data_IF_220148528761
#
_entry.id   IF_220148528761
#
_cell.length_a   1.000
_cell.length_b   1.000
_cell.length_c   1.000
_cell.angle_alpha   90.00
_cell.angle_beta   90.00
_cell.angle_gamma   90.00
#
_symmetry.space_group_name_H-M   'P 1'
#
loop_
_entity.id
_entity.type
_entity.pdbx_description
1 polymer ?
#
# COMPACT_ATOMS: atom_id res chain seq x y z
N UNK A 1 -25.15 30.98 -1.91
CA UNK A 1 -24.78 29.74 -1.79
C UNK A 1 -23.54 29.38 -0.96
N UNK A 2 -22.97 28.47 0.24
CA UNK A 2 -22.18 28.43 0.90
C UNK A 2 -21.44 27.79 0.28
N UNK A 3 -20.06 27.59 0.16
CA UNK A 3 -19.21 26.51 -0.22
C UNK A 3 -19.90 25.22 0.30
N UNK A 4 -20.10 24.45 1.44
CA UNK A 4 -20.72 23.68 2.08
C UNK A 4 -21.64 23.54 1.96
N UNK A 5 -23.01 24.05 1.17
CA UNK A 5 -23.88 23.75 0.78
C UNK A 5 -23.71 23.24 -0.86
N UNK A 6 -23.01 23.95 -1.44
CA UNK A 6 -22.25 23.12 -2.85
C UNK A 6 -21.79 22.23 -2.67
N UNK A 7 -20.77 21.58 -1.55
CA UNK A 7 -20.47 20.39 -1.29
C UNK A 7 -21.60 19.60 -0.93
N UNK A 8 -22.45 19.59 -0.10
CA UNK A 8 -23.41 18.85 -0.13
C UNK A 8 -24.20 18.46 -1.00
N UNK A 9 -24.79 19.47 -1.66
CA UNK A 9 -25.24 19.40 -2.99
C UNK A 9 -24.69 18.61 -4.11
N UNK A 10 -23.19 18.43 -4.34
CA UNK A 10 -22.52 17.93 -5.18
C UNK A 10 -22.45 16.43 -4.53
N UNK A 11 -22.45 16.09 -3.28
CA UNK A 11 -21.97 14.88 -2.18
C UNK A 11 -23.65 13.91 -2.80
N UNK A 12 -24.81 15.16 -2.24
CA UNK A 12 -25.82 14.19 -2.81
C UNK A 12 -26.48 14.04 -3.88
N UNK A 13 -26.12 14.91 -5.29
CA UNK A 13 -25.69 13.91 -6.71
C UNK A 13 -25.58 12.97 -6.62
N UNK A 14 -23.94 13.27 -6.49
CA UNK A 14 -22.88 11.64 -6.75
C UNK A 14 -23.48 10.61 -5.70
N UNK A 15 -24.24 10.71 -4.45
CA UNK A 15 -24.60 9.34 -3.97
C UNK A 15 -25.64 9.21 -4.68
N UNK A 16 -26.75 9.87 -5.58
CA UNK A 16 -27.69 9.22 -6.14
C UNK A 16 -27.17 8.65 -7.19
N UNK A 17 -26.34 8.92 -7.77
CA UNK A 17 -26.22 8.31 -9.03
C UNK A 17 -24.97 7.41 -9.20
N UNK A 18 -24.28 7.34 -8.08
CA UNK A 18 -23.25 5.82 -8.07
C UNK A 18 -24.70 4.85 -7.13
N UNK A 19 -25.56 5.54 -6.54
CA UNK A 19 -25.87 3.84 -5.98
C UNK A 19 -27.01 3.84 -6.80
N UNK A 20 -27.32 4.29 -7.98
CA UNK A 20 -28.36 3.54 -9.02
C UNK A 20 -26.73 3.13 -9.82
N UNK A 21 -25.66 3.51 -10.54
CA UNK A 21 -24.66 2.66 -11.09
C UNK A 21 -24.40 1.71 -10.21
N UNK A 22 -24.63 1.55 -8.85
CA UNK A 22 -23.70 0.24 -7.86
C UNK A 22 -25.06 -0.50 -8.01
N UNK A 23 -26.23 -0.14 -7.97
CA UNK A 23 -27.70 -1.40 -8.21
C UNK A 23 -27.41 -1.85 -9.40
N UNK A 24 -27.45 -1.37 -10.64
CA UNK A 24 -27.32 -1.66 -12.01
C UNK A 24 -26.05 -2.67 -12.02
N UNK A 25 -25.02 -2.22 -11.61
CA UNK A 25 -23.79 -3.17 -11.30
C UNK A 25 -24.29 -4.92 -10.33
N UNK A 26 -24.77 -4.43 -9.30
CA UNK A 26 -25.47 -5.78 -8.71
C UNK A 26 -26.10 -6.38 -9.00
N UNK A 27 -26.90 -5.95 -9.87
CA UNK A 27 -27.89 -6.67 -11.08
C UNK A 27 -27.01 -6.90 -12.66
N UNK A 28 -25.96 -6.79 -12.92
CA UNK A 28 -25.08 -7.41 -13.50
C UNK A 28 -25.61 -6.82 -14.99
N UNK A 29 -26.53 -5.77 -15.05
CA UNK A 29 -26.49 -4.71 -16.43
C UNK A 29 -25.00 -4.25 -16.75
N UNK A 30 -24.40 -3.76 -16.14
CA UNK A 30 -23.35 -3.10 -16.37
C UNK A 30 -21.75 -3.72 -15.42
N UNK A 31 -21.12 -3.32 -16.21
CA UNK A 31 -19.28 -3.39 -15.83
C UNK A 31 -18.76 -2.50 -15.45
N UNK A 32 -18.29 -2.64 -14.31
CA UNK A 32 -17.77 -1.67 -13.52
C UNK A 32 -16.96 -0.56 -14.40
N UNK A 33 -16.21 -0.72 -15.49
CA UNK A 33 -15.68 0.38 -16.63
C UNK A 33 -16.85 0.60 -17.16
N UNK A 34 -18.10 0.38 -17.90
CA UNK A 34 -18.67 0.90 -18.14
C UNK A 34 -19.35 1.63 -17.26
N UNK A 35 -19.52 1.41 -16.23
CA UNK A 35 -20.01 2.78 -14.92
C UNK A 35 -19.46 4.01 -15.17
N UNK A 36 -18.00 3.82 -14.86
CA UNK A 36 -17.47 4.92 -14.85
C UNK A 36 -17.62 5.78 -16.51
N UNK A 37 -17.92 4.92 -17.65
CA UNK A 37 -18.19 5.77 -18.80
C UNK A 37 -19.34 6.57 -18.43
N UNK A 38 -20.18 6.03 -17.99
CA UNK A 38 -21.62 6.54 -17.70
C UNK A 38 -21.37 7.74 -17.09
N UNK A 39 -20.68 7.96 -15.84
CA UNK A 39 -20.38 8.49 -14.65
C UNK A 39 -19.70 9.46 -15.61
N UNK A 40 -18.69 9.72 -16.68
CA UNK A 40 -18.22 10.71 -17.69
C UNK A 40 -19.12 10.84 -18.36
N UNK A 41 -20.01 10.88 -19.26
CA UNK A 41 -21.26 10.86 -19.66
C UNK A 41 -21.63 12.28 -19.73
N UNK A 42 -22.28 11.55 -18.10
CA UNK A 42 -23.55 12.05 -17.06
C UNK A 42 -22.87 13.61 -16.98
N UNK A 43 -21.72 14.32 -16.87
CA UNK A 43 -20.75 15.12 -16.52
C UNK A 43 -20.14 15.77 -17.95
N UNK A 44 -20.58 15.33 -19.39
CA UNK A 44 -19.94 15.84 -20.55
C UNK A 44 -21.76 16.36 -20.71
N UNK A 45 -22.66 15.70 -20.49
CA UNK A 45 -24.00 15.86 -21.07
C UNK A 45 -24.68 17.23 -20.12
N UNK A 46 -23.85 17.87 -19.51
CA UNK A 46 -24.18 19.08 -18.64
C UNK A 46 -23.96 20.24 -19.58
N UNK A 47 -25.03 20.72 -19.59
CA UNK A 47 -25.29 22.34 -20.98
C UNK A 47 -24.82 23.24 -20.04
N UNK A 48 -23.67 23.90 -20.67
CA UNK A 48 -22.96 25.30 -20.10
C UNK A 48 -21.91 25.90 -20.93
N UNK A 49 -21.61 26.73 -20.35
CA UNK A 49 -20.40 27.48 -20.97
C UNK A 49 -18.90 27.02 -20.82
N UNK A 50 -18.14 26.26 -22.13
CA UNK A 50 -16.82 25.80 -21.61
C UNK A 50 -15.99 26.08 -20.60
N UNK A 51 -16.13 27.15 -20.40
CA UNK A 51 -15.35 28.38 -18.97
C UNK A 51 -15.77 27.87 -17.68
N UNK A 52 -16.72 27.46 -17.52
CA UNK A 52 -17.94 27.43 -16.39
C UNK A 52 -17.80 25.44 -16.12
N UNK A 53 -17.57 24.68 -17.25
CA UNK A 53 -17.62 22.95 -16.70
C UNK A 53 -16.21 23.23 -16.55
N UNK A 54 -14.84 23.52 -17.20
CA UNK A 54 -13.78 23.55 -16.45
C UNK A 54 -13.10 24.18 -15.04
N UNK A 55 -14.01 25.25 -14.90
CA UNK A 55 -13.93 25.75 -13.31
C UNK A 55 -14.62 24.96 -12.40
N UNK A 56 -15.24 23.72 -12.77
CA UNK A 56 -16.35 22.58 -11.85
C UNK A 56 -15.42 21.53 -12.20
N UNK A 57 -14.81 20.73 -12.79
CA UNK A 57 -13.87 19.91 -12.68
C UNK A 57 -12.72 20.26 -12.15
N UNK A 58 -12.15 21.52 -11.90
CA UNK A 58 -10.62 22.06 -10.62
C UNK A 58 -11.31 21.95 -9.58
N UNK A 59 -13.29 22.72 -9.10
CA UNK A 59 -13.12 22.35 -8.22
C UNK A 59 -13.13 20.80 -7.45
N UNK A 60 -14.02 19.64 -8.47
CA UNK A 60 -13.91 18.27 -8.20
C UNK A 60 -12.90 17.98 -7.70
N UNK A 61 -11.40 18.08 -8.94
CA UNK A 61 -10.44 17.71 -8.78
C UNK A 61 -9.86 18.21 -7.13
N UNK A 62 -9.95 19.50 -7.15
CA UNK A 62 -9.37 20.08 -5.26
C UNK A 62 -10.29 19.56 -4.36
N UNK A 63 -11.46 18.83 -4.59
CA UNK A 63 -12.63 18.02 -3.43
C UNK A 63 -11.48 16.67 -3.31
N UNK A 64 -11.24 15.99 -4.52
CA UNK A 64 -10.68 14.92 -4.45
C UNK A 64 -9.56 14.57 -3.91
N UNK A 65 -8.35 15.36 -4.19
CA UNK A 65 -7.38 15.47 -3.61
C UNK A 65 -7.10 16.21 -2.14
N UNK A 66 -8.25 16.72 -1.49
CA UNK A 66 -8.88 17.24 -0.24
C UNK A 66 -9.32 15.68 0.50
N UNK A 67 -10.03 15.01 0.19
CA UNK A 67 -10.03 14.06 0.61
C UNK A 67 -8.97 12.74 0.60
N UNK A 68 -8.13 12.55 -0.27
CA UNK A 68 -7.10 11.71 -0.43
C UNK A 68 -6.28 12.30 0.84
N UNK A 69 -6.12 13.24 0.63
CA UNK A 69 -4.80 13.98 2.01
C UNK A 69 -5.70 13.66 3.39
N UNK A 70 -6.54 13.49 3.19
CA UNK A 70 -7.68 13.41 4.41
C UNK A 70 -7.67 11.81 5.08
N UNK A 71 -7.69 11.03 4.19
CA UNK A 71 -7.21 9.59 4.56
C UNK A 71 -6.21 8.95 4.84
N UNK A 72 -5.17 9.48 4.15
CA UNK A 72 -3.95 9.58 4.28
C UNK A 72 -3.63 9.61 5.50
N UNK A 73 -3.99 10.75 6.31
CA UNK A 73 -3.90 11.41 7.53
C UNK A 73 -4.34 10.27 8.55
N UNK A 74 -5.62 9.67 8.03
CA UNK A 74 -6.10 8.70 9.01
C UNK A 74 -5.24 7.33 8.94
N UNK A 75 -4.98 6.84 7.71
CA UNK A 75 -4.30 5.61 7.79
C UNK A 75 -2.78 5.90 8.19
N UNK A 76 -2.02 6.82 8.25
CA UNK A 76 -0.98 6.82 9.08
C UNK A 76 -1.49 6.85 10.69
N UNK A 77 -2.81 7.45 11.26
CA UNK A 77 -3.36 6.65 12.91
C UNK A 77 -3.64 5.53 12.98
N UNK A 78 -4.26 4.66 11.91
CA UNK A 78 -4.32 3.52 11.94
C UNK A 78 -3.04 2.70 11.85
N UNK A 79 -2.12 3.06 11.10
CA UNK A 79 -1.10 2.28 11.18
C UNK A 79 -0.02 2.21 12.28
N UNK A 80 -0.14 3.25 13.09
CA UNK A 80 0.48 3.62 14.39
C UNK A 80 0.00 2.85 15.26
N UNK A 81 -1.70 2.67 15.35
CA UNK A 81 -2.62 1.71 16.39
C UNK A 81 -2.33 0.11 16.13
N UNK A 82 -1.85 0.14 14.97
CA UNK A 82 -1.82 -1.65 14.45
C UNK A 82 -0.60 -1.67 15.08
N UNK A 83 0.87 -0.58 15.09
CA UNK A 83 2.06 -1.29 15.40
C UNK A 83 2.29 -0.96 17.13
N UNK A 84 1.17 -0.66 17.83
CA UNK A 84 1.23 -0.41 19.15
C UNK A 84 0.51 -1.29 19.73
N UNK A 85 -0.47 -2.09 18.99
CA UNK A 85 -1.01 -3.73 19.24
C UNK A 85 -0.16 -4.47 19.03
N UNK A 86 0.51 -4.18 17.92
CA UNK A 86 2.17 -5.69 18.11
C UNK A 86 2.59 -5.82 18.65
N UNK A 87 3.14 -4.28 19.14
CA UNK A 87 4.14 -4.03 20.33
C UNK A 87 3.29 -4.64 21.48
N UNK A 88 2.50 -3.64 21.72
CA UNK A 88 1.69 -4.58 23.44
C UNK A 88 1.39 -6.10 23.03
N UNK A 89 0.96 -6.93 21.71
CA UNK A 89 0.95 -8.78 21.76
C UNK A 89 2.80 -9.20 21.75
N UNK A 90 3.73 -8.28 21.28
CA UNK A 90 4.97 -8.91 21.53
C UNK A 90 5.52 -8.82 22.91
N UNK A 91 5.12 -7.63 23.75
CA UNK A 91 5.83 -7.42 24.79
C UNK A 91 4.90 -8.45 25.92
N UNK A 92 3.28 -8.39 25.74
CA UNK A 92 2.54 -10.04 26.40
C UNK A 92 3.37 -10.81 25.89
N UNK A 93 3.84 -11.59 25.34
CA UNK A 93 3.97 -12.68 25.00
C UNK A 93 5.86 -12.99 25.18
N UNK A 94 6.46 -11.84 25.67
CA UNK A 94 7.77 -11.76 26.00
C UNK A 94 7.51 -12.17 27.83
N UNK A 95 6.32 -11.09 28.42
CA UNK A 95 6.22 -12.08 29.59
C UNK A 95 6.13 -13.35 29.93
N UNK A 96 4.91 -13.56 29.20
CA UNK A 96 4.40 -14.80 29.42
C UNK A 96 5.97 -16.16 29.28
N UNK A 97 6.57 -15.76 28.15
CA UNK A 97 7.63 -16.42 28.44
C UNK A 97 8.45 -16.68 29.60
N UNK A 98 8.84 -15.73 30.04
CA UNK A 98 9.08 -15.20 31.42
C UNK A 98 8.83 -16.07 32.37
N UNK A 99 7.41 -15.48 32.15
CA UNK A 99 6.64 -16.80 34.06
C UNK A 99 6.82 -17.74 33.52
N UNK A 100 6.40 -18.23 32.05
CA UNK A 100 6.10 -19.88 32.13
C UNK A 100 7.76 -20.50 32.25
N UNK A 101 8.97 -20.09 31.76
CA UNK A 101 10.40 -20.25 32.60
C UNK A 101 10.93 -20.28 33.76
N UNK A 102 10.34 -18.55 34.85
CA UNK A 102 10.44 -18.76 36.39
C UNK A 102 9.53 -19.92 37.30
N UNK A 103 8.54 -20.42 36.40
CA UNK A 103 7.77 -20.92 37.20
C UNK A 103 7.41 -22.54 37.02
N UNK A 104 8.35 -23.17 35.71
CA UNK A 104 8.20 -24.14 34.85
C UNK A 104 6.57 -24.93 34.56
N UNK A 105 5.46 -23.63 34.37
CA UNK A 105 4.10 -24.54 34.15
C UNK A 105 4.35 -23.94 32.45
N UNK A 106 3.21 -24.62 32.02
CA UNK A 106 2.64 -24.79 30.65
C UNK A 106 1.37 -24.83 30.88
N UNK A 107 0.57 -23.89 31.25
CA UNK A 107 -0.94 -23.53 31.13
C UNK A 107 -1.28 -24.13 30.20
N UNK A 108 -2.27 -25.20 30.06
CA UNK A 108 -3.77 -25.69 29.09
C UNK A 108 -4.92 -25.17 29.36
N UNK A 109 -5.67 -24.47 28.76
CA UNK A 109 -7.24 -24.98 28.63
C UNK A 109 -8.10 -24.96 27.75
N UNK A 110 -9.13 -25.07 27.80
CA UNK A 110 -10.16 -26.03 26.59
C UNK A 110 -9.88 -25.04 25.47
N UNK A 111 -9.75 -23.44 25.47
CA UNK A 111 -9.84 -22.38 24.53
C UNK A 111 -8.15 -22.40 23.48
N UNK A 112 -7.72 -22.33 24.99
CA UNK A 112 -6.22 -22.06 24.36
C UNK A 112 -4.48 -23.20 24.89
N UNK A 113 -3.98 -23.14 24.49
CA UNK A 113 -2.86 -24.08 24.93
C UNK A 113 -1.80 -23.52 24.70
N UNK A 114 -0.87 -23.19 25.58
CA UNK A 114 0.41 -22.50 25.39
C UNK A 114 1.49 -23.37 25.59
N UNK A 115 2.64 -23.24 24.85
CA UNK A 115 3.74 -24.07 25.18
C UNK A 115 4.87 -23.33 24.48
N UNK A 116 6.04 -23.56 25.15
CA UNK A 116 7.49 -23.59 24.59
C UNK A 116 8.03 -23.80 23.99
N UNK A 117 8.44 -23.51 22.41
CA UNK A 117 9.19 -24.32 21.14
C UNK A 117 10.80 -24.56 21.66
N UNK A 118 10.95 -25.87 21.73
CA UNK A 118 12.87 -26.13 22.03
C UNK A 118 13.19 -25.58 20.49
N UNK A 119 13.40 -24.45 20.56
CA UNK A 119 14.54 -23.62 19.55
C UNK A 119 15.46 -22.98 20.29
N UNK A 120 16.77 -23.44 19.81
CA UNK A 120 17.86 -22.75 20.40
C UNK A 120 18.44 -21.89 19.55
N UNK A 121 18.61 -20.83 19.11
CA UNK A 121 19.00 -19.49 18.59
C UNK A 121 20.40 -18.91 19.02
N UNK A 122 21.35 -20.50 17.66
CA UNK A 122 23.18 -20.03 17.81
C UNK A 122 23.33 -18.32 17.63
N UNK A 123 23.77 -17.73 18.41
CA UNK A 123 24.35 -16.69 18.15
C UNK A 123 25.84 -16.60 18.04
N UNK A 124 26.70 -16.67 16.96
CA UNK A 124 28.16 -16.62 16.71
C UNK A 124 28.66 -15.44 16.73
N UNK A 125 29.14 -15.41 17.77
CA UNK A 125 30.16 -14.24 18.35
C UNK A 125 31.29 -14.38 17.52
N UNK A 126 32.01 -15.05 17.33
CA UNK A 126 33.44 -14.88 15.88
C UNK A 126 33.51 -15.91 15.09
N UNK A 127 33.31 -15.62 13.70
CA UNK A 127 33.24 -16.11 12.95
C UNK A 127 34.49 -16.99 12.40
N UNK A 128 35.38 -16.36 13.13
CA UNK A 128 36.58 -16.92 12.54
C UNK A 128 37.20 -18.50 13.52
N UNK A 129 36.85 -18.25 14.55
CA UNK A 129 36.78 -19.72 15.61
C UNK A 129 35.80 -20.97 15.22
N UNK A 130 35.07 -20.48 14.12
CA UNK A 130 34.27 -21.76 13.96
C UNK A 130 35.02 -22.63 12.60
N UNK A 131 34.75 -24.04 12.76
CA UNK A 131 35.81 -24.84 11.81
C UNK A 131 34.99 -24.84 10.61
N UNK A 132 35.80 -24.88 9.68
CA UNK A 132 35.39 -24.68 8.14
C UNK A 132 34.92 -25.91 8.13
N UNK A 133 33.84 -27.29 8.81
CA UNK A 133 33.24 -28.05 8.69
C UNK A 133 31.66 -27.23 8.63
N UNK A 134 31.28 -26.00 9.80
CA UNK A 134 30.14 -25.86 9.35
C UNK A 134 30.27 -24.16 8.09
N UNK A 135 30.88 -24.03 7.55
CA UNK A 135 31.08 -23.13 6.77
C UNK A 135 30.46 -23.55 5.06
N UNK A 136 29.23 -22.67 4.85
CA UNK A 136 29.41 -22.72 3.38
C UNK A 136 29.56 -21.85 2.54
N UNK A 137 30.34 -22.23 1.24
CA UNK A 137 30.68 -21.35 0.63
C UNK A 137 29.40 -20.81 -0.48
N UNK A 138 29.03 -19.45 -0.24
CA UNK A 138 28.32 -18.69 -0.72
C UNK A 138 29.09 -18.11 -2.07
N UNK A 139 28.91 -18.17 -3.32
CA UNK A 139 29.36 -17.71 -3.94
C UNK A 139 29.02 -15.96 -4.31
N UNK A 140 29.95 -15.21 -4.35
CA UNK A 140 29.59 -13.12 -4.58
C UNK A 140 28.48 -13.42 -5.74
N UNK A 141 27.78 -13.00 -5.34
CA UNK A 141 26.52 -12.71 -6.12
C UNK A 141 27.09 -11.37 -7.18
N UNK A 142 27.01 -11.36 -8.34
CA UNK A 142 27.81 -10.49 -9.69
C UNK A 142 26.54 -9.30 -9.72
N UNK A 143 25.99 -8.62 -9.28
CA UNK A 143 25.22 -7.64 -9.63
C UNK A 143 25.51 -6.56 -10.65
N UNK A 144 24.51 -7.15 -11.71
CA UNK A 144 25.04 -5.80 -12.91
C UNK A 144 24.40 -4.59 -12.16
N UNK A 145 25.10 -3.53 -12.76
CA UNK A 145 25.30 -2.21 -12.28
C UNK A 145 24.64 -1.64 -13.56
N UNK A 146 23.47 -1.47 -13.61
CA UNK A 146 23.36 -0.59 -15.06
C UNK A 146 23.73 0.47 -15.39
N UNK A 147 24.39 1.32 -14.39
CA UNK A 147 25.11 2.53 -14.81
C UNK A 147 26.39 2.60 -15.46
N UNK A 148 27.31 1.23 -15.11
CA UNK A 148 28.42 1.04 -16.22
C UNK A 148 27.78 0.62 -17.15
N UNK A 149 26.72 -0.39 -17.11
CA UNK A 149 25.83 -0.96 -18.82
C UNK A 149 25.96 0.52 -19.47
N UNK A 150 25.41 1.20 -18.77
CA UNK A 150 24.80 2.80 -19.79
C UNK A 150 26.21 3.61 -19.69
N UNK A 151 27.24 3.65 -19.29
CA UNK A 151 28.70 4.12 -20.15
C UNK A 151 28.54 3.17 -21.53
N UNK A 152 29.53 2.15 -21.20
CA UNK A 152 29.68 0.96 -21.98
C UNK A 152 28.58 1.17 -23.63
N UNK A 153 27.52 1.71 -23.32
CA UNK A 153 26.31 1.25 -24.13
C UNK A 153 26.53 3.15 -24.72
N UNK A 154 27.21 4.13 -24.32
CA UNK A 154 27.96 5.45 -24.58
C UNK A 154 29.18 5.09 -25.24
N UNK A 155 29.87 4.17 -25.09
CA UNK A 155 31.23 4.47 -25.34
C UNK A 155 31.03 3.39 -26.87
N UNK A 156 30.13 2.66 -27.18
CA UNK A 156 29.60 2.07 -28.83
C UNK A 156 29.97 0.43 -27.99
N UNK A 157 29.88 0.09 -27.11
CA UNK A 157 29.92 -1.69 -27.50
C UNK A 157 28.45 -2.29 -27.30
N UNK A 158 28.36 -3.20 -28.33
CA UNK A 158 27.05 -3.72 -28.72
C UNK A 158 26.71 -5.05 -27.59
N UNK A 159 25.95 -4.50 -26.31
CA UNK A 159 25.60 -5.18 -25.42
C UNK A 159 23.90 -5.47 -25.26
N UNK A 160 23.64 -6.48 -25.62
CA UNK A 160 21.59 -6.84 -25.69
C UNK A 160 21.16 -6.35 -24.21
N UNK A 161 21.05 -4.84 -24.40
CA UNK A 161 19.34 -4.45 -23.40
C UNK A 161 18.74 -3.60 -24.06
N UNK A 162 17.51 -4.05 -23.64
CA UNK A 162 16.24 -2.97 -24.28
C UNK A 162 16.22 -1.78 -23.60
N UNK A 163 15.91 -0.51 -24.45
CA UNK A 163 15.76 1.07 -23.71
C UNK A 163 14.24 1.10 -23.96
N UNK A 164 13.59 1.48 -22.78
CA UNK A 164 12.82 1.92 -23.34
C UNK A 164 12.61 3.81 -22.93
N UNK A 165 12.35 4.48 -23.82
CA UNK A 165 12.49 5.82 -23.80
C UNK A 165 10.77 6.23 -23.33
N UNK A 166 10.74 6.67 -22.27
CA UNK A 166 9.42 7.26 -21.25
C UNK A 166 9.64 8.62 -21.52
N UNK A 167 9.23 9.67 -22.24
CA UNK A 167 9.27 11.03 -21.73
C UNK A 167 7.96 11.93 -21.57
N UNK A 168 7.72 12.38 -20.54
CA UNK A 168 6.84 12.98 -20.37
C UNK A 168 6.94 13.98 -19.22
N UNK A 169 7.33 15.38 -19.36
CA UNK A 169 7.40 16.47 -18.18
C UNK A 169 6.93 17.11 -18.49
N UNK A 170 5.46 17.42 -17.22
CA UNK A 170 4.75 18.40 -16.69
C UNK A 170 6.04 19.77 -16.27
N UNK A 171 5.48 21.04 -16.42
CA UNK A 171 6.17 22.43 -15.46
C UNK A 171 4.73 22.47 -14.68
#
# INVERSE_FOLDING_TARGET
>A
MNLFELNRAFAEMEASLSASLAADVAEGKLTEEQAKQIYLDTLEGESGDIETKLLNYAKVIKNKEAEAAALDERIKSLQARKKALEGGKDNLASLAVKVMLERAITPKDSEIAMGLRKSEAVIIDDESLIPNTAKEYVPASWAVRKADVKKLLKDGQQIPVRTSRCAITWR
#
